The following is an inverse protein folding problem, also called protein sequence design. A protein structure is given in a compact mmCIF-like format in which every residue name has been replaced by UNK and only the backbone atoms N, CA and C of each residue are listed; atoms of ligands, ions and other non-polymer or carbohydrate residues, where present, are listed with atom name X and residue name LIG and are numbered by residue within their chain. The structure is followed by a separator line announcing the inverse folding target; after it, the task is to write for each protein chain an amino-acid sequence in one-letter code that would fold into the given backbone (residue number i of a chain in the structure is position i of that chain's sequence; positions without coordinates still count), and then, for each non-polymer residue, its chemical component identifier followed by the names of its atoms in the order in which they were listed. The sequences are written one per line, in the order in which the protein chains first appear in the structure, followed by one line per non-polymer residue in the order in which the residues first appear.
data_IF_950683941723
#
_entry.id   IF_950683941723
#
_cell.length_a   1.000
_cell.length_b   1.000
_cell.length_c   1.000
_cell.angle_alpha   90.00
_cell.angle_beta   90.00
_cell.angle_gamma   90.00
#
_symmetry.space_group_name_H-M   'P 1'
#
loop_
_entity.id
_entity.type
_entity.pdbx_description
1 polymer ?
#
# COMPACT_ATOMS: atom_id res chain seq x y z
N UNK A 1 -8.64 -23.57 47.70
CA UNK A 1 -7.72 -22.85 46.32
C UNK A 1 -9.15 -22.65 45.90
N UNK A 2 -9.90 -21.62 45.81
CA UNK A 2 -10.83 -21.59 44.61
C UNK A 2 -10.16 -20.72 43.56
N UNK A 3 -10.64 -21.71 42.34
CA UNK A 3 -10.36 -21.72 40.99
C UNK A 3 -11.80 -20.65 40.46
N UNK A 4 -11.02 -19.77 39.53
CA UNK A 4 -12.57 -18.55 39.71
C UNK A 4 -12.20 -18.38 38.19
N UNK A 5 -12.84 -18.81 37.22
CA UNK A 5 -12.58 -18.92 35.66
C UNK A 5 -12.75 -18.26 35.11
N UNK A 6 -13.11 -16.82 35.65
CA UNK A 6 -13.40 -15.45 35.20
C UNK A 6 -12.50 -14.81 35.23
N UNK A 7 -11.39 -15.03 36.67
CA UNK A 7 -10.44 -14.38 36.64
C UNK A 7 -9.27 -14.48 35.69
N UNK A 8 -9.27 -16.03 35.22
CA UNK A 8 -7.90 -16.90 34.37
C UNK A 8 -8.51 -16.71 33.05
N UNK A 9 -9.73 -16.33 32.51
CA UNK A 9 -9.87 -16.28 31.64
C UNK A 9 -9.35 -14.03 31.09
N UNK A 10 -9.49 -13.49 32.05
CA UNK A 10 -9.34 -12.30 31.90
C UNK A 10 -7.94 -12.06 32.16
N UNK A 11 -6.78 -12.71 33.05
CA UNK A 11 -5.59 -12.59 33.01
C UNK A 11 -4.73 -13.35 31.38
N UNK A 12 -5.63 -14.78 31.28
CA UNK A 12 -5.54 -14.63 29.53
C UNK A 12 -5.56 -13.85 28.53
N UNK A 13 -6.38 -12.80 28.49
CA UNK A 13 -6.91 -11.87 27.66
C UNK A 13 -5.69 -10.70 27.85
N UNK A 14 -5.20 -10.60 29.20
CA UNK A 14 -3.95 -9.75 28.96
C UNK A 14 -3.05 -9.85 28.73
N UNK A 15 -2.82 -11.11 28.94
CA UNK A 15 -1.00 -12.11 28.45
C UNK A 15 -1.11 -12.01 26.68
N UNK A 16 -2.29 -12.24 26.42
CA UNK A 16 -2.55 -11.83 24.91
C UNK A 16 -2.37 -10.76 24.64
N UNK A 17 -2.93 -9.71 24.99
CA UNK A 17 -2.43 -8.33 24.60
C UNK A 17 -1.28 -8.03 24.88
N UNK A 18 -0.15 -8.24 25.81
CA UNK A 18 0.97 -8.02 25.80
C UNK A 18 1.83 -8.95 24.90
N UNK A 19 1.27 -9.72 24.58
CA UNK A 19 2.20 -10.73 23.70
C UNK A 19 2.21 -9.65 22.15
N UNK A 20 0.89 -9.22 21.93
CA UNK A 20 0.39 -8.64 20.82
C UNK A 20 1.03 -7.55 20.44
N UNK A 21 1.83 -6.76 21.86
CA UNK A 21 2.33 -5.91 21.94
C UNK A 21 3.91 -5.55 21.69
N UNK A 22 4.17 -6.62 22.00
CA UNK A 22 6.22 -7.21 21.63
C UNK A 22 6.11 -7.74 20.60
N UNK A 23 5.22 -8.31 19.79
CA UNK A 23 4.92 -8.52 17.97
C UNK A 23 5.03 -7.36 17.71
N UNK A 24 4.14 -6.73 18.07
CA UNK A 24 4.02 -5.22 16.94
C UNK A 24 5.47 -4.36 17.09
N UNK A 25 5.59 -4.28 18.48
CA UNK A 25 7.07 -3.23 18.37
C UNK A 25 8.45 -4.15 17.67
N UNK A 26 8.47 -5.48 17.78
CA UNK A 26 9.22 -6.26 17.08
C UNK A 26 8.85 -6.14 15.60
N UNK A 27 8.14 -6.32 15.01
CA UNK A 27 7.45 -5.99 13.89
C UNK A 27 7.69 -4.43 13.33
N UNK A 28 7.69 -3.31 13.87
CA UNK A 28 8.00 -1.97 13.64
C UNK A 28 9.41 -2.10 13.46
N UNK A 29 10.37 -2.24 14.64
CA UNK A 29 11.49 -2.80 14.48
C UNK A 29 12.51 -3.25 13.18
N UNK A 30 11.82 -4.37 13.14
CA UNK A 30 12.25 -4.85 12.01
C UNK A 30 12.20 -4.75 10.44
N UNK A 31 10.80 -4.12 10.15
CA UNK A 31 9.86 -3.17 9.19
C UNK A 31 11.39 -1.89 8.92
N UNK A 32 11.18 -0.93 9.77
CA UNK A 32 12.09 -0.07 10.22
C UNK A 32 13.61 -0.33 9.70
N UNK A 33 14.49 -1.36 10.03
CA UNK A 33 15.74 -1.74 9.62
C UNK A 33 15.92 -2.01 7.95
N UNK A 34 14.58 -3.21 8.00
CA UNK A 34 14.77 -3.71 6.87
C UNK A 34 14.76 -2.52 5.39
N UNK A 35 13.54 -1.98 5.47
CA UNK A 35 13.40 -0.75 4.55
C UNK A 35 14.34 0.27 4.35
N UNK A 36 14.64 0.75 5.45
CA UNK A 36 15.92 1.87 5.74
C UNK A 36 16.83 1.35 4.72
N UNK A 37 17.26 -0.11 4.92
CA UNK A 37 18.48 -0.38 4.34
C UNK A 37 18.39 -0.39 2.74
N UNK A 38 17.01 -0.44 2.02
CA UNK A 38 16.60 -0.70 0.44
C UNK A 38 15.83 0.82 0.43
N UNK A 39 15.50 1.97 1.15
CA UNK A 39 15.24 2.99 1.37
C UNK A 39 16.18 4.00 1.58
N UNK A 40 16.98 4.58 1.81
CA UNK A 40 17.97 4.82 2.25
C UNK A 40 17.82 6.13 2.96
N UNK A 41 16.73 6.89 2.01
CA UNK A 41 16.23 8.63 2.41
C UNK A 41 14.39 8.35 1.85
N UNK A 42 13.52 9.05 2.69
CA UNK A 42 12.35 9.08 2.31
C UNK A 42 11.95 10.29 2.98
N UNK A 43 11.79 11.29 1.81
CA UNK A 43 11.74 12.67 2.33
C UNK A 43 10.47 13.68 1.69
N UNK A 44 9.93 14.47 1.50
CA UNK A 44 8.74 14.71 1.04
C UNK A 44 8.70 15.28 -0.52
N UNK A 45 9.48 15.44 -1.06
CA UNK A 45 9.74 14.82 -2.43
C UNK A 45 10.00 13.37 -3.26
N UNK A 46 10.64 12.67 -2.50
CA UNK A 46 10.48 11.36 -3.01
C UNK A 46 8.93 11.11 -2.77
N UNK A 47 8.03 11.03 -1.88
CA UNK A 47 6.71 10.61 -1.70
C UNK A 47 5.90 11.73 -2.58
N UNK A 48 6.21 12.54 -3.00
CA UNK A 48 5.22 13.36 -4.01
C UNK A 48 5.98 12.95 -5.27
N UNK A 49 7.02 12.46 -5.60
CA UNK A 49 7.56 11.98 -6.82
C UNK A 49 6.56 10.76 -7.32
N UNK A 50 6.78 9.87 -6.47
CA UNK A 50 6.02 8.72 -6.16
C UNK A 50 4.39 9.06 -6.24
N UNK A 51 3.80 9.80 -5.77
CA UNK A 51 2.43 10.02 -6.17
C UNK A 51 2.36 10.68 -7.50
N UNK A 52 3.48 11.18 -8.16
CA UNK A 52 3.29 11.87 -9.37
C UNK A 52 3.05 10.59 -10.33
N UNK A 53 3.67 9.40 -10.22
CA UNK A 53 4.24 8.47 -11.00
C UNK A 53 2.56 7.82 -11.02
N UNK A 54 2.02 7.78 -10.16
CA UNK A 54 0.73 6.73 -9.76
C UNK A 54 -0.29 7.81 -10.66
N UNK A 55 0.04 8.97 -10.58
CA UNK A 55 -0.88 10.05 -10.94
C UNK A 55 -0.71 9.78 -13.05
N UNK A 56 0.55 9.85 -13.06
CA UNK A 56 0.67 9.66 -14.57
C UNK A 56 0.19 8.36 -15.15
N UNK A 57 0.02 6.74 -14.27
CA UNK A 57 -0.36 5.95 -14.49
C UNK A 57 -1.91 5.78 -14.61
N UNK A 58 -2.55 5.94 -13.86
CA UNK A 58 -3.73 7.18 -13.62
C UNK A 58 -4.09 7.48 -15.05
N UNK A 59 -3.29 8.59 -15.40
CA UNK A 59 -3.93 9.30 -16.89
C UNK A 59 -3.39 8.59 -18.10
N UNK A 60 -2.66 7.03 -18.26
CA UNK A 60 -3.20 6.61 -19.02
C UNK A 60 -3.71 5.58 -19.50
N UNK A 61 -3.98 5.40 -18.12
CA UNK A 61 -5.51 3.78 -17.66
C UNK A 61 -6.89 4.88 -18.34
N UNK A 62 -6.96 5.97 -18.03
CA UNK A 62 -7.76 7.04 -18.77
C UNK A 62 -8.00 7.19 -20.16
N UNK A 63 -6.83 7.50 -20.59
CA UNK A 63 -6.91 7.83 -21.95
C UNK A 63 -6.48 6.89 -22.84
N UNK A 64 -6.15 5.26 -22.25
CA UNK A 64 -6.96 4.26 -23.15
C UNK A 64 -8.33 3.74 -22.70
N UNK A 65 -8.95 3.85 -21.99
CA UNK A 65 -10.05 3.83 -21.77
C UNK A 65 -11.08 5.03 -23.07
N UNK A 66 -10.60 6.08 -22.74
CA UNK A 66 -10.99 7.16 -23.83
C UNK A 66 -10.81 6.81 -25.35
N UNK A 67 -9.63 6.15 -25.76
CA UNK A 67 -9.44 6.28 -26.86
C UNK A 67 -10.24 5.17 -27.51
N UNK A 68 -10.44 4.20 -26.71
CA UNK A 68 -11.53 2.88 -27.04
C UNK A 68 -13.06 3.68 -27.80
N UNK A 69 -13.33 4.39 -26.67
CA UNK A 69 -14.87 4.77 -26.75
C UNK A 69 -14.64 6.35 -28.25
N UNK A 70 -13.37 6.65 -28.84
CA UNK A 70 -13.49 7.98 -29.58
C UNK A 70 -12.64 6.98 -31.14
N UNK A 71 -12.10 5.93 -31.07
CA UNK A 71 -11.13 6.23 -32.37
C UNK A 71 -12.11 4.97 -32.84
N UNK A 72 -12.79 3.92 -32.02
CA UNK A 72 -13.17 3.05 -33.06
C UNK A 72 -14.68 3.18 -33.42
N UNK A 73 -14.63 3.58 -35.04
CA UNK A 73 -15.70 3.62 -35.75
C UNK A 73 -16.39 2.67 -36.37
N UNK A 74 -15.76 1.41 -35.66
CA UNK A 74 -16.48 0.19 -35.94
C UNK A 74 -17.45 -0.45 -34.31
N UNK A 75 -18.39 -0.72 -34.32
CA UNK A 75 -19.09 -1.19 -33.60
C UNK A 75 -19.11 -1.92 -31.85
N UNK A 76 -17.20 -2.62 -32.38
CA UNK A 76 -16.76 -3.15 -31.24
C UNK A 76 -15.58 -2.93 -31.14
N UNK A 77 -15.08 -2.89 -29.80
CA UNK A 77 -13.35 -2.55 -29.47
C UNK A 77 -12.57 -3.26 -30.39
N UNK A 78 -11.29 -2.94 -30.76
CA UNK A 78 -10.58 -4.00 -31.39
C UNK A 78 -9.65 -4.85 -30.22
N UNK A 79 -9.10 -6.03 -30.00
CA UNK A 79 -7.95 -6.98 -29.43
C UNK A 79 -6.77 -5.96 -28.69
N UNK A 80 -6.54 -5.23 -29.61
CA UNK A 80 -5.04 -4.70 -29.17
C UNK A 80 -5.70 -3.44 -28.22
N UNK A 81 -6.65 -2.60 -28.83
CA UNK A 81 -7.09 -1.76 -27.54
C UNK A 81 -7.55 -2.12 -26.25
N UNK A 82 -8.17 -3.40 -25.97
CA UNK A 82 -8.87 -3.93 -25.01
C UNK A 82 -7.62 -3.88 -24.67
N UNK A 83 -6.70 -5.19 -24.68
CA UNK A 83 -5.29 -5.19 -24.46
C UNK A 83 -4.26 -4.42 -23.96
N UNK A 84 -4.21 -3.04 -24.48
CA UNK A 84 -4.00 -1.71 -23.50
C UNK A 84 -4.24 -1.20 -22.76
N UNK A 85 -5.85 -1.09 -22.33
CA UNK A 85 -6.82 -0.70 -21.73
C UNK A 85 -6.28 -1.71 -20.24
N UNK A 86 -6.55 -3.23 -20.68
CA UNK A 86 -5.72 -3.93 -19.50
C UNK A 86 -4.50 -3.42 -18.67
N UNK A 87 -3.65 -3.56 -19.91
CA UNK A 87 -1.89 -3.34 -19.14
C UNK A 87 -1.94 -1.34 -18.11
N UNK A 88 -2.62 -0.49 -18.97
CA UNK A 88 -2.97 0.28 -18.46
C UNK A 88 -3.42 0.63 -16.88
N UNK A 89 -4.53 -0.40 -17.24
CA UNK A 89 -5.34 -0.31 -15.45
C UNK A 89 -4.10 -1.74 -14.69
N UNK A 90 -4.15 -2.63 -15.01
CA UNK A 90 -2.83 -3.58 -14.07
C UNK A 90 -1.66 -2.68 -13.61
N UNK A 91 -0.91 -1.63 -14.56
CA UNK A 91 0.03 -0.71 -14.02
C UNK A 91 -0.36 0.14 -12.96
N UNK A 92 -1.92 1.05 -13.16
CA UNK A 92 -2.35 1.27 -12.39
C UNK A 92 -2.82 1.19 -10.91
N UNK A 93 -3.36 -0.05 -10.96
CA UNK A 93 -3.44 -0.84 -9.25
C UNK A 93 -2.39 -0.85 -8.57
N UNK A 94 -1.92 -1.51 -9.39
CA UNK A 94 -0.10 -2.21 -8.69
C UNK A 94 -0.01 -0.35 -8.17
N UNK A 95 0.47 0.45 -9.04
CA UNK A 95 1.18 1.41 -8.53
C UNK A 95 0.50 2.61 -7.08
N UNK A 96 -0.88 2.11 -7.34
CA UNK A 96 -1.75 2.51 -6.45
C UNK A 96 -2.09 2.05 -5.16
N UNK A 97 -1.92 0.65 -5.24
CA UNK A 97 -1.79 -0.69 -4.10
C UNK A 97 -0.30 -0.45 -3.54
N UNK A 98 0.88 -0.04 -4.19
CA UNK A 98 2.32 0.33 -3.86
C UNK A 98 2.49 1.42 -2.66
N UNK A 99 1.70 2.65 -3.51
CA UNK A 99 1.54 3.15 -2.92
C UNK A 99 0.52 4.02 -1.23
N UNK A 100 -0.42 2.98 -1.16
CA UNK A 100 -1.40 2.70 0.06
C UNK A 100 -0.43 1.93 1.31
N UNK A 101 0.52 1.10 0.49
CA UNK A 101 1.32 0.39 1.23
C UNK A 101 2.51 1.28 2.19
N UNK A 102 2.70 1.90 0.88
CA UNK A 102 3.87 3.51 1.77
C UNK A 102 3.47 3.93 2.89
N UNK A 103 1.93 4.86 2.21
CA UNK A 103 1.00 5.35 3.63
C UNK A 103 1.34 4.88 4.65
N UNK A 104 0.51 3.32 4.59
CA UNK A 104 0.25 2.47 5.80
C UNK A 104 1.42 2.44 6.32
N UNK A 105 3.21 2.27 5.50
CA UNK A 105 4.70 1.95 6.30
C UNK A 105 4.63 3.03 7.29
N UNK A 106 4.54 4.14 6.43
CA UNK A 106 4.63 5.97 7.59
C UNK A 106 3.63 6.09 8.79
N UNK A 107 2.18 5.64 8.60
CA UNK A 107 1.35 5.47 10.15
C UNK A 107 1.85 4.75 10.68
N UNK A 108 2.22 3.24 10.17
CA UNK A 108 2.74 2.62 11.07
C UNK A 108 3.98 2.71 12.05
N UNK A 109 4.98 3.79 11.14
CA UNK A 109 6.05 4.30 11.79
C UNK A 109 7.34 3.20 11.44
N UNK A 110 6.76 2.34 10.60
CA UNK A 110 8.09 1.17 9.48
C UNK A 110 8.69 2.54 8.71
N UNK A 111 8.29 3.49 8.37
CA UNK A 111 9.28 4.54 7.73
C UNK A 111 9.41 5.56 8.45
N UNK A 112 10.92 6.13 8.69
CA UNK A 112 10.44 7.35 8.86
C UNK A 112 10.66 8.62 7.52
N UNK A 113 9.65 9.86 7.89
CA UNK A 113 9.93 10.76 6.60
C UNK A 113 10.38 11.98 7.02
N UNK A 114 11.28 12.27 6.49
CA UNK A 114 12.03 13.74 6.57
C UNK A 114 10.87 14.65 6.15
N UNK A 115 10.35 15.47 7.31
CA UNK A 115 9.19 16.58 6.92
C UNK A 115 10.34 17.90 6.72
N UNK A 116 11.32 18.24 6.91
CA UNK A 116 12.06 19.48 6.59
C UNK A 116 11.93 20.03 5.43
#
# INVERSE_FOLDING_TARGET
MSNNPEKDDYKRLMDQKRFFGEVEQGLQIANREIIHSRIPTLNKESVLSFAVVVARMRATYLEAAFQISTTDHALEPTQESVQRLRNAREMYEEGKAAFEALRYAIERGYVDVDLS
#
